data_IF_023723888689
#
_entry.id   IF_023723888689
#
_cell.length_a   1.000
_cell.length_b   1.000
_cell.length_c   1.000
_cell.angle_alpha   90.00
_cell.angle_beta   90.00
_cell.angle_gamma   90.00
#
_symmetry.space_group_name_H-M   'P 1'
#
loop_
_entity.id
_entity.type
_entity.pdbx_description
1 polymer ?
#
# COMPACT_ATOMS: atom_id res chain seq x y z
N UNK A 1 -15.89 -10.27 -3.65
CA UNK A 1 -14.76 -8.72 -3.24
C UNK A 1 -13.60 -8.69 -4.22
N UNK A 2 -12.99 -7.67 -4.65
CA UNK A 2 -11.95 -7.54 -5.40
C UNK A 2 -11.18 -6.66 -4.90
N UNK A 3 -10.27 -7.50 -4.61
CA UNK A 3 -9.48 -6.34 -3.42
C UNK A 3 -9.09 -7.10 -1.84
N UNK A 4 -8.09 -7.59 -1.49
CA UNK A 4 -7.44 -8.38 -0.55
C UNK A 4 -6.82 -7.44 0.64
N UNK A 5 -7.32 -6.21 0.85
CA UNK A 5 -6.67 -4.83 1.71
C UNK A 5 -7.78 -4.85 2.78
N UNK A 6 -7.62 -3.57 3.59
CA UNK A 6 -8.72 -2.82 4.52
C UNK A 6 -9.98 -2.89 4.06
N UNK A 7 -10.34 -1.93 3.19
CA UNK A 7 -11.80 -2.01 2.10
C UNK A 7 -12.09 -3.18 2.15
N UNK A 8 -11.97 -4.45 1.80
CA UNK A 8 -12.37 -5.40 1.19
C UNK A 8 -12.54 -6.80 2.43
N UNK A 9 -11.29 -6.46 3.34
CA UNK A 9 -11.89 -6.80 4.64
C UNK A 9 -13.11 -6.60 5.80
N UNK A 10 -12.73 -4.78 5.72
CA UNK A 10 -13.92 -4.11 6.30
C UNK A 10 -15.28 -4.84 5.21
N UNK A 11 -15.30 -4.98 4.55
CA UNK A 11 -16.56 -5.03 3.67
C UNK A 11 -16.80 -6.54 4.23
N UNK A 12 -16.19 -7.61 4.18
CA UNK A 12 -16.32 -9.07 4.62
C UNK A 12 -16.92 -8.94 5.88
N UNK A 13 -16.23 -8.22 6.48
CA UNK A 13 -16.59 -8.33 8.23
C UNK A 13 -17.79 -7.54 8.46
N UNK A 14 -18.03 -6.57 7.61
CA UNK A 14 -19.52 -5.99 7.95
C UNK A 14 -20.97 -6.60 7.40
N UNK A 15 -20.87 -7.70 6.59
CA UNK A 15 -21.35 -8.68 5.87
C UNK A 15 -21.83 -9.16 6.76
N UNK A 16 -20.70 -9.99 7.31
CA UNK A 16 -21.04 -11.03 8.23
C UNK A 16 -21.62 -10.36 9.74
N UNK A 17 -21.40 -9.28 10.41
CA UNK A 17 -21.75 -8.21 11.45
C UNK A 17 -23.24 -7.84 11.02
N UNK A 18 -23.73 -8.15 9.97
CA UNK A 18 -25.20 -7.82 9.66
C UNK A 18 -25.67 -8.71 9.11
N UNK A 19 -25.26 -10.19 9.05
CA UNK A 19 -26.05 -11.00 9.41
C UNK A 19 -25.75 -12.33 7.85
N UNK A 20 -25.28 -11.59 6.80
CA UNK A 20 -25.36 -12.16 5.53
C UNK A 20 -24.15 -13.72 6.04
N UNK A 21 -25.02 -14.63 5.56
CA UNK A 21 -24.34 -16.43 5.81
C UNK A 21 -24.42 -16.44 4.61
N UNK A 22 -24.11 -15.72 3.65
CA UNK A 22 -23.72 -16.53 1.91
C UNK A 22 -22.29 -16.55 1.67
N UNK A 23 -22.13 -16.86 0.97
CA UNK A 23 -20.46 -17.63 0.29
C UNK A 23 -19.71 -15.68 0.21
N UNK A 24 -18.95 -16.05 1.16
CA UNK A 24 -17.21 -14.89 0.54
C UNK A 24 -16.34 -15.50 0.58
N UNK A 25 -16.02 -14.58 -1.08
CA UNK A 25 -14.68 -14.55 -1.79
C UNK A 25 -13.88 -13.69 -1.35
N UNK A 26 -12.77 -13.00 -1.21
CA UNK A 26 -11.87 -12.18 -1.42
C UNK A 26 -11.02 -12.44 -2.36
N UNK A 27 -10.71 -11.45 -3.56
CA UNK A 27 -10.01 -11.52 -4.53
C UNK A 27 -8.59 -10.59 -3.90
N UNK A 28 -7.14 -11.41 -4.42
CA UNK A 28 -6.18 -10.27 -4.15
C UNK A 28 -5.02 -10.38 -5.17
N UNK A 29 -4.70 -9.64 -5.63
CA UNK A 29 -3.26 -9.58 -6.33
C UNK A 29 -2.06 -10.02 -5.86
N UNK A 30 -2.10 -9.35 -4.54
CA UNK A 30 -0.77 -9.89 -3.46
C UNK A 30 -1.02 -11.35 -3.06
N UNK A 31 0.40 -11.66 -2.68
CA UNK A 31 0.05 -13.18 -2.15
C UNK A 31 -0.40 -13.39 -0.38
N UNK A 32 -0.01 -12.06 0.17
CA UNK A 32 0.07 -11.70 1.36
C UNK A 32 -2.25 -11.68 1.60
N UNK A 33 -1.94 -12.03 3.26
CA UNK A 33 -3.42 -12.05 3.73
C UNK A 33 -3.53 -10.39 4.16
N UNK A 34 -4.57 -9.65 4.20
CA UNK A 34 -4.68 -8.24 4.51
C UNK A 34 -4.37 -8.06 5.43
N UNK A 35 -2.88 -6.71 5.51
CA UNK A 35 -2.21 -6.07 6.90
C UNK A 35 -2.46 -4.17 6.81
N UNK A 36 -1.96 -3.98 7.52
CA UNK A 36 -1.61 -2.34 7.85
C UNK A 36 -0.44 -1.87 6.88
N UNK A 37 -1.13 -1.03 6.13
CA UNK A 37 0.06 -0.48 5.34
C UNK A 37 0.65 1.11 5.65
N UNK A 38 -0.16 1.79 6.64
CA UNK A 38 0.58 2.82 7.46
C UNK A 38 1.83 2.70 7.70
N UNK A 39 2.21 1.66 8.47
CA UNK A 39 3.55 1.20 9.15
C UNK A 39 4.97 0.56 8.16
N UNK A 40 4.34 0.80 7.01
CA UNK A 40 4.84 0.27 5.68
C UNK A 40 6.49 1.28 5.40
N UNK A 41 6.45 2.68 5.64
CA UNK A 41 7.12 3.93 5.73
C UNK A 41 7.63 4.08 7.14
N UNK A 42 7.18 3.46 8.34
CA UNK A 42 7.48 4.10 9.19
C UNK A 42 8.15 2.94 10.17
N UNK A 43 7.40 2.21 11.04
CA UNK A 43 8.17 1.34 12.25
C UNK A 43 8.93 0.31 11.47
N UNK A 44 8.26 -0.51 10.19
CA UNK A 44 8.29 -1.65 9.60
C UNK A 44 9.64 -1.08 8.29
N UNK A 45 9.67 -0.38 7.84
CA UNK A 45 11.18 0.09 7.28
C UNK A 45 12.44 0.99 8.06
N UNK A 46 11.99 1.02 9.39
CA UNK A 46 13.00 1.11 10.50
C UNK A 46 13.08 -0.13 11.17
N UNK A 47 13.00 -1.00 11.11
CA UNK A 47 12.54 -2.08 11.80
C UNK A 47 12.22 -1.99 13.45
N UNK A 48 11.24 -1.38 13.58
CA UNK A 48 10.82 -1.35 14.87
C UNK A 48 9.24 -1.89 14.91
N UNK A 49 8.81 -2.09 13.98
CA UNK A 49 7.77 -2.92 13.54
C UNK A 49 7.54 -4.45 12.89
N UNK A 50 7.33 -5.55 13.37
CA UNK A 50 7.63 -6.65 12.87
C UNK A 50 6.38 -7.10 11.36
N UNK A 51 6.50 -8.14 10.49
CA UNK A 51 5.93 -8.71 9.90
C UNK A 51 4.21 -8.77 10.28
N UNK A 52 4.48 -9.49 11.47
CA UNK A 52 3.07 -10.48 12.26
C UNK A 52 2.30 -8.73 12.98
N UNK A 53 3.36 -7.61 13.46
CA UNK A 53 2.69 -6.56 13.99
C UNK A 53 1.49 -5.94 12.81
N UNK A 54 1.89 -6.33 11.71
CA UNK A 54 1.35 -5.63 10.39
C UNK A 54 -0.60 -6.51 10.22
N UNK A 55 -0.41 -7.88 10.76
CA UNK A 55 -1.40 -8.55 10.23
C UNK A 55 -2.70 -8.18 10.69
N UNK A 56 -3.76 -7.80 9.81
CA UNK A 56 -5.15 -7.23 10.32
C UNK A 56 -5.98 -8.10 10.64
N UNK A 57 -6.08 -9.65 10.63
CA UNK A 57 -6.52 -10.81 10.54
C UNK A 57 -5.58 -11.25 11.72
N UNK A 58 -6.17 -11.40 12.79
CA UNK A 58 -5.98 -11.88 14.14
C UNK A 58 -6.21 -13.33 14.28
N UNK A 59 -5.64 -14.54 14.64
CA UNK A 59 -5.53 -16.10 14.85
C UNK A 59 -6.91 -15.83 15.39
N UNK A 60 -7.71 -16.85 14.75
CA UNK A 60 -9.25 -16.70 15.45
C UNK A 60 -10.65 -16.36 14.85
N UNK A 61 -9.96 -14.95 13.58
CA UNK A 61 -11.12 -14.25 12.98
C UNK A 61 -11.96 -15.47 11.92
N UNK A 62 -12.92 -15.92 12.07
CA UNK A 62 -13.79 -17.12 11.64
C UNK A 62 -14.68 -16.15 10.52
N UNK A 63 -14.11 -15.29 9.77
CA UNK A 63 -15.20 -14.33 9.18
C UNK A 63 -15.78 -15.54 7.98
N UNK A 64 -15.54 -17.14 7.43
CA UNK A 64 -16.05 -18.25 6.89
C UNK A 64 -15.71 -17.29 5.44
N UNK A 65 -14.60 -16.67 4.89
CA UNK A 65 -13.94 -16.14 3.59
C UNK A 65 -13.09 -17.43 2.96
N UNK A 66 -13.27 -17.42 1.40
CA UNK A 66 -12.25 -17.93 0.81
C UNK A 66 -11.67 -16.81 -0.28
N UNK A 67 -10.13 -16.81 0.38
CA UNK A 67 -9.19 -16.12 0.01
C UNK A 67 -8.47 -16.60 -1.37
N UNK A 68 -8.58 -15.93 -2.39
CA UNK A 68 -8.04 -15.76 -3.94
C UNK A 68 -7.55 -14.95 -4.05
N UNK A 69 -5.45 -15.64 -3.43
CA UNK A 69 -4.75 -14.32 -3.02
C UNK A 69 -3.83 -15.06 -4.47
N UNK A 70 -2.70 -13.85 -4.62
CA UNK A 70 -1.72 -13.81 -5.68
C UNK A 70 -1.87 -14.25 -6.84
N UNK A 71 -3.44 -13.39 -7.58
CA UNK A 71 -4.53 -13.48 -8.77
C UNK A 71 -5.07 -12.87 -8.74
N UNK A 72 -4.75 -11.64 -9.85
CA UNK A 72 -5.19 -10.30 -9.99
C UNK A 72 -6.60 -10.60 -10.78
N UNK A 73 -7.83 -9.94 -10.35
CA UNK A 73 -9.03 -10.17 -11.21
C UNK A 73 -8.91 -8.82 -12.41
N UNK A 74 -9.06 -9.41 -13.62
CA UNK A 74 -8.34 -9.09 -14.99
C UNK A 74 -10.00 -8.37 -15.89
N UNK A 75 -11.41 -8.86 -14.88
CA UNK A 75 -12.29 -8.46 -15.93
C UNK A 75 -13.49 -8.73 -14.86
N UNK A 76 -14.94 -8.06 -15.15
CA UNK A 76 -15.72 -8.15 -14.45
C UNK A 76 -17.23 -8.01 -15.42
N UNK A 77 -17.75 -8.96 -15.77
CA UNK A 77 -18.44 -9.08 -16.73
C UNK A 77 -19.84 -9.40 -16.20
N UNK A 78 -21.43 -8.53 -16.72
CA UNK A 78 -22.20 -9.17 -16.33
C UNK A 78 -22.90 -10.44 -17.05
N UNK A 79 -23.34 -11.26 -16.05
CA UNK A 79 -24.47 -12.57 -16.91
C UNK A 79 -25.62 -12.58 -16.26
N UNK A 80 -26.21 -13.43 -17.27
CA UNK A 80 -27.78 -13.52 -17.19
C UNK A 80 -28.52 -12.96 -15.63
N UNK A 81 -27.72 -14.15 -14.11
CA UNK A 81 -28.07 -14.10 -13.07
C UNK A 81 -27.68 -13.01 -12.31
N UNK A 82 -26.35 -12.27 -12.46
CA UNK A 82 -25.25 -11.89 -11.56
C UNK A 82 -24.20 -11.37 -12.40
N UNK A 83 -22.60 -11.69 -11.87
CA UNK A 83 -21.55 -11.18 -12.80
C UNK A 83 -20.46 -12.14 -12.50
N UNK A 84 -19.88 -11.99 -13.42
CA UNK A 84 -18.35 -13.39 -13.37
C UNK A 84 -16.89 -12.35 -12.81
N UNK A 85 -16.55 -12.52 -12.41
CA UNK A 85 -14.90 -11.75 -11.79
C UNK A 85 -13.93 -12.94 -12.58
N UNK A 86 -13.48 -12.01 -13.44
CA UNK A 86 -12.52 -12.89 -14.49
C UNK A 86 -10.68 -12.62 -13.82
N UNK A 87 -10.50 -13.63 -13.57
CA UNK A 87 -8.68 -14.09 -13.05
C UNK A 87 -7.82 -13.98 -13.71
N UNK A 88 -6.72 -13.54 -13.50
CA UNK A 88 -5.60 -13.50 -14.35
C UNK A 88 -5.29 -15.06 -14.99
N UNK A 89 -5.73 -15.90 -14.25
CA UNK A 89 -5.16 -17.20 -14.58
C UNK A 89 -5.88 -18.33 -15.34
N UNK A 90 -7.28 -17.24 -16.05
CA UNK A 90 -8.51 -17.70 -16.62
C UNK A 90 -9.37 -18.49 -15.79
N UNK A 91 -9.48 -18.59 -15.03
CA UNK A 91 -10.60 -18.75 -13.87
C UNK A 91 -11.98 -18.04 -13.79
N UNK A 92 -13.05 -18.56 -13.24
CA UNK A 92 -14.01 -16.91 -13.53
C UNK A 92 -14.67 -17.43 -12.18
N UNK A 93 -14.99 -15.98 -11.48
CA UNK A 93 -15.38 -16.79 -10.32
C UNK A 93 -17.33 -15.91 -10.29
N UNK A 94 -18.24 -16.84 -10.42
CA UNK A 94 -19.94 -16.34 -10.31
C UNK A 94 -19.99 -15.45 -8.81
N UNK A 95 -20.94 -14.81 -9.26
CA UNK A 95 -21.36 -13.76 -7.64
C UNK A 95 -22.75 -12.76 -7.97
N UNK A 96 -23.63 -13.00 -7.19
CA UNK A 96 -24.64 -12.28 -6.85
C UNK A 96 -24.38 -10.53 -6.84
N UNK A 97 -23.67 -10.65 -6.33
CA UNK A 97 -22.92 -9.29 -6.31
C UNK A 97 -21.67 -9.25 -6.13
N UNK A 98 -20.80 -7.73 -6.37
CA UNK A 98 -19.66 -7.38 -6.23
C UNK A 98 -19.20 -6.14 -5.72
N UNK A 99 -18.32 -6.36 -4.89
CA UNK A 99 -17.60 -4.52 -4.09
C UNK A 99 -16.41 -4.79 -4.91
N UNK A 100 -15.91 -3.87 -5.11
CA UNK A 100 -14.80 -3.16 -5.96
C UNK A 100 -14.09 -2.21 -4.49
N UNK A 101 -12.99 -3.16 -3.92
CA UNK A 101 -12.14 -2.25 -3.14
C UNK A 101 -10.74 -2.68 -3.44
N UNK A 102 -10.60 -2.44 -4.73
CA UNK A 102 -9.27 -2.51 -5.59
C UNK A 102 -8.35 -1.48 -4.98
N UNK A 103 -8.82 -0.29 -4.08
CA UNK A 103 -7.84 1.16 -3.85
C UNK A 103 -6.93 1.94 -5.17
N UNK A 104 -5.38 1.76 -4.52
CA UNK A 104 -4.97 2.49 -5.27
C UNK A 104 -3.58 1.91 -5.89
N UNK A 105 -2.86 2.29 -6.61
CA UNK A 105 -1.43 1.74 -7.23
C UNK A 105 -0.50 3.12 -7.38
N UNK A 106 1.06 2.98 -6.86
CA UNK A 106 1.82 3.90 -6.91
C UNK A 106 1.89 4.29 -8.48
N UNK A 107 2.60 5.53 -8.58
CA UNK A 107 2.75 5.63 -10.02
C UNK A 107 4.19 5.37 -10.10
N UNK A 108 4.42 5.19 -11.36
CA UNK A 108 6.01 4.65 -11.99
C UNK A 108 6.52 5.60 -12.46
N UNK A 109 7.17 6.53 -12.61
CA UNK A 109 8.01 6.98 -13.63
C UNK A 109 8.59 6.56 -14.54
N UNK A 110 8.19 7.51 -15.74
CA UNK A 110 8.41 7.06 -17.02
C UNK A 110 9.72 6.46 -17.18
N UNK A 111 10.46 5.74 -17.77
CA UNK A 111 11.90 5.34 -17.84
C UNK A 111 12.41 4.56 -16.74
N UNK A 112 11.83 4.51 -15.42
CA UNK A 112 12.38 4.00 -14.44
C UNK A 112 11.73 2.99 -13.88
N UNK A 113 11.05 1.93 -14.25
CA UNK A 113 10.63 0.59 -13.93
C UNK A 113 11.40 -0.19 -13.75
N UNK A 114 12.82 -0.07 -14.93
CA UNK A 114 13.55 -1.27 -14.28
C UNK A 114 14.72 -1.16 -13.72
N UNK A 115 14.98 0.31 -13.39
CA UNK A 115 16.22 1.02 -12.84
C UNK A 115 16.24 0.45 -11.72
N UNK A 116 17.33 -0.93 -11.35
CA UNK A 116 17.99 -0.80 -10.24
C UNK A 116 18.25 0.14 -9.15
N UNK A 117 18.01 -0.25 -8.11
CA UNK A 117 17.56 0.68 -6.82
C UNK A 117 16.52 1.91 -6.68
N UNK A 118 15.77 1.64 -8.04
CA UNK A 118 14.31 2.27 -7.59
C UNK A 118 13.55 1.55 -7.70
N UNK A 119 12.81 2.23 -6.55
CA UNK A 119 11.50 1.56 -5.48
C UNK A 119 10.46 2.57 -5.97
N UNK A 120 9.00 1.97 -5.45
CA UNK A 120 8.06 2.74 -5.31
C UNK A 120 7.86 1.64 -3.89
N UNK A 121 6.69 2.65 -3.03
CA UNK A 121 6.52 2.31 -1.47
C UNK A 121 5.02 1.81 -1.93
N UNK A 122 4.18 1.04 -1.75
CA UNK A 122 2.71 0.74 -1.90
C UNK A 122 2.64 -1.14 -1.09
N UNK A 123 3.04 -1.67 -1.22
CA UNK A 123 2.87 -2.98 -0.71
C UNK A 123 4.15 -3.92 0.52
N UNK A 124 3.74 -4.58 1.19
CA UNK A 124 5.10 -4.92 2.06
C UNK A 124 5.95 -5.62 1.00
N UNK A 125 5.57 -6.13 0.25
CA UNK A 125 7.41 -6.81 -0.61
C UNK A 125 7.82 -5.26 -1.32
N UNK A 126 7.52 -4.05 -1.79
CA UNK A 126 8.37 -3.06 -1.74
C UNK A 126 9.09 -2.82 -0.89
N UNK A 127 8.11 -2.52 0.38
CA UNK A 127 8.86 -2.28 1.81
C UNK A 127 10.21 -3.55 1.92
N UNK A 128 9.96 -4.45 1.95
CA UNK A 128 10.95 -5.21 2.31
C UNK A 128 12.13 -5.20 1.02
N UNK A 129 11.89 -5.08 0.48
CA UNK A 129 13.12 -4.37 -0.98
C UNK A 129 13.49 -3.10 -0.73
N UNK A 130 12.90 -2.10 -0.63
CA UNK A 130 13.04 -0.57 -0.32
C UNK A 130 14.51 -1.20 1.32
N UNK A 131 13.93 -1.41 2.39
CA UNK A 131 14.38 -2.06 3.35
C UNK A 131 16.03 -2.61 3.29
N UNK A 132 16.15 -3.50 2.28
CA UNK A 132 17.00 -4.28 2.20
C UNK A 132 18.29 -3.70 0.87
N UNK A 133 17.75 -2.88 0.31
CA UNK A 133 18.74 -1.68 -0.05
C UNK A 133 18.94 -0.78 0.49
N UNK A 134 17.94 -0.30 1.24
CA UNK A 134 18.61 1.15 2.68
C UNK A 134 19.46 0.37 3.52
N UNK A 135 19.82 -0.73 3.88
CA UNK A 135 20.37 -1.21 4.97
C UNK A 135 21.92 -1.27 4.23
N UNK A 136 22.55 -1.31 2.55
CA UNK A 136 23.51 -0.99 2.73
C UNK A 136 23.82 0.42 1.83
N UNK A 137 23.15 1.52 1.98
CA UNK A 137 23.04 2.84 0.90
C UNK A 137 23.55 3.96 2.34
N UNK A 138 23.88 4.51 1.84
CA UNK A 138 24.81 5.85 2.54
C UNK A 138 24.00 7.36 2.19
N UNK A 139 22.75 7.13 1.25
CA UNK A 139 22.45 7.99 0.86
C UNK A 139 20.92 7.24 -0.19
N UNK A 140 19.94 8.16 0.05
CA UNK A 140 18.64 8.26 -0.69
C UNK A 140 18.08 9.04 -1.24
N UNK A 141 17.59 9.52 -2.48
CA UNK A 141 16.46 10.36 -3.33
C UNK A 141 15.60 9.89 -3.23
N UNK A 142 14.58 11.04 -2.78
CA UNK A 142 12.99 10.84 -2.65
C UNK A 142 12.28 11.39 -3.65
N UNK A 143 11.55 11.22 -4.82
CA UNK A 143 10.56 11.73 -5.78
C UNK A 143 9.15 12.01 -5.16
N UNK A 144 9.36 13.12 -4.60
CA UNK A 144 7.92 13.47 -4.67
C UNK A 144 7.49 13.75 -2.87
N UNK A 145 7.32 15.39 -2.49
CA UNK A 145 7.07 15.44 -0.88
C UNK A 145 5.37 15.25 -0.67
N UNK A 146 5.14 14.16 -0.75
CA UNK A 146 3.60 13.92 -0.62
C UNK A 146 4.25 12.98 1.13
N UNK A 147 2.80 12.85 1.82
CA UNK A 147 3.12 12.18 2.87
C UNK A 147 4.00 10.80 2.85
N UNK A 148 3.65 9.83 1.81
CA UNK A 148 4.58 8.74 2.47
C UNK A 148 5.29 9.16 1.64
N UNK A 149 6.77 10.29 0.80
CA UNK A 149 8.18 10.98 0.62
C UNK A 149 8.81 11.25 2.50
N UNK A 150 7.68 11.98 2.83
CA UNK A 150 8.15 12.91 3.82
C UNK A 150 8.14 11.99 5.04
N UNK A 151 7.19 10.42 5.19
CA UNK A 151 7.59 9.57 5.96
C UNK A 151 8.66 8.97 5.74
N UNK A 152 9.14 8.91 4.33
CA UNK A 152 10.07 8.03 4.51
C UNK A 152 11.15 8.36 4.40
N UNK A 153 11.56 9.83 4.16
CA UNK A 153 12.80 11.05 4.23
C UNK A 153 13.19 10.76 6.00
N UNK A 154 12.30 11.04 6.64
CA UNK A 154 11.72 11.03 8.07
C UNK A 154 12.72 9.49 8.58
N UNK A 155 11.91 8.53 8.37
CA UNK A 155 12.67 7.02 8.31
C UNK A 155 14.15 6.75 7.76
N UNK A 156 14.46 7.53 6.61
CA UNK A 156 15.71 6.73 6.48
C UNK A 156 16.86 8.03 6.44
N UNK A 157 16.39 9.41 7.22
CA UNK A 157 17.26 9.93 8.49
C UNK A 157 17.66 9.08 9.66
N UNK A 158 16.38 8.96 10.41
CA UNK A 158 17.01 7.80 11.51
C UNK A 158 17.85 6.76 11.64
N UNK A 159 18.18 6.09 10.41
CA UNK A 159 18.42 5.37 9.94
C UNK A 159 19.84 5.72 9.69
N UNK A 160 20.38 7.14 9.87
CA UNK A 160 21.19 7.69 9.12
C UNK A 160 21.98 8.05 7.69
N UNK A 161 20.66 7.55 6.91
CA UNK A 161 21.36 7.83 6.00
C UNK A 161 21.25 9.48 4.67
N UNK A 162 22.01 10.05 4.04
CA UNK A 162 21.53 11.42 3.95
C UNK A 162 20.46 11.18 2.50
N UNK A 163 19.62 12.23 2.79
CA UNK A 163 18.27 12.22 2.13
C UNK A 163 18.15 13.51 1.57
N UNK A 164 18.07 12.98 0.03
CA UNK A 164 16.96 14.25 -0.55
C UNK A 164 15.73 13.83 -0.60
N UNK A 165 15.13 15.33 -1.07
CA UNK A 165 13.97 15.56 -1.51
C UNK A 165 13.68 15.90 -2.85
N UNK A 166 13.36 15.32 -3.98
CA UNK A 166 12.88 16.37 -4.74
C UNK A 166 11.02 16.27 -5.07
N UNK A 167 10.66 17.78 -5.02
CA UNK A 167 9.31 18.22 -4.85
C UNK A 167 9.02 18.91 -6.27
N UNK A 168 8.07 18.74 -7.28
CA UNK A 168 7.60 19.75 -8.02
C UNK A 168 6.62 20.45 -7.62
N UNK A 169 5.85 20.52 -6.55
CA UNK A 169 5.46 22.16 -6.52
C UNK A 169 6.59 22.75 -5.85
N UNK A 170 5.98 23.86 -5.37
CA UNK A 170 6.85 25.02 -4.40
C UNK A 170 7.15 24.62 -2.81
N UNK A 171 5.87 23.56 -2.58
CA UNK A 171 6.54 23.09 -1.01
C UNK A 171 5.70 21.55 -0.60
N UNK A 172 6.73 20.83 -0.49
CA UNK A 172 6.18 19.69 0.01
C UNK A 172 4.42 19.64 0.72
N UNK A 173 3.89 18.96 0.62
CA UNK A 173 2.29 18.22 1.05
C UNK A 173 1.12 19.75 0.74
N UNK A 174 2.07 20.68 -0.51
CA UNK A 174 0.90 21.78 -0.95
C UNK A 174 -0.88 21.52 -0.81
N UNK A 175 -0.82 20.35 -1.79
CA UNK A 175 -2.00 19.70 -2.40
C UNK A 175 -2.88 19.89 -0.64
N UNK A 176 -2.55 18.74 -0.27
CA UNK A 176 -3.50 18.02 1.47
C UNK A 176 -3.51 19.48 2.37
N UNK A 177 -2.35 19.93 2.55
CA UNK A 177 -1.96 20.85 3.63
C UNK A 177 -2.22 22.58 3.71
N UNK A 178 -1.83 22.71 2.30
CA UNK A 178 -1.79 23.88 1.81
C UNK A 178 -1.02 24.76 1.91
N UNK A 179 0.48 26.28 1.48
CA UNK A 179 1.47 26.38 1.06
C UNK A 179 1.94 26.73 2.26
N UNK A 180 1.28 27.57 3.22
CA UNK A 180 1.59 27.55 4.54
C UNK A 180 2.46 26.43 5.58
N UNK A 181 1.50 25.22 5.70
CA UNK A 181 1.70 24.53 6.38
C UNK A 181 2.73 23.20 5.63
N UNK A 182 2.80 23.19 4.06
CA UNK A 182 3.93 22.89 3.52
C UNK A 182 5.23 23.28 3.68
N UNK A 183 5.43 24.47 3.96
CA UNK A 183 6.65 25.15 4.33
C UNK A 183 6.86 25.10 5.76
N UNK A 184 6.12 24.89 6.52
CA UNK A 184 6.74 24.36 7.64
C UNK A 184 6.99 22.39 8.04
N UNK A 185 6.27 22.12 6.98
CA UNK A 185 6.90 20.73 7.22
C UNK A 185 8.31 21.06 6.57
N UNK A 186 8.53 21.85 5.08
CA UNK A 186 10.23 21.56 4.32
C UNK A 186 10.97 22.26 5.58
N UNK A 187 10.38 23.36 6.26
CA UNK A 187 11.52 23.43 7.67
C UNK A 187 11.63 22.85 8.40
N UNK A 188 10.88 21.64 8.99
CA UNK A 188 10.83 21.01 9.84
C UNK A 188 12.01 19.27 8.85
N UNK A 189 11.75 19.15 7.80
CA UNK A 189 12.91 18.55 7.76
C UNK A 189 14.05 18.97 7.08
N UNK A 190 14.54 20.43 6.56
CA UNK A 190 15.67 20.61 6.75
C UNK A 190 16.50 21.01 8.17
N UNK A 191 15.96 21.03 8.90
CA UNK A 191 16.24 20.91 10.48
C UNK A 191 16.49 19.52 10.83
N UNK A 192 16.48 18.84 10.20
CA UNK A 192 16.74 17.48 10.81
C UNK A 192 17.36 16.58 9.72
N UNK A 193 17.99 17.45 8.36
CA UNK A 193 18.90 17.29 7.66
C UNK A 193 18.72 16.78 6.42
N UNK A 194 17.62 17.00 6.26
CA UNK A 194 16.76 16.04 4.92
C UNK A 194 17.10 17.31 3.63
N UNK A 195 17.38 17.34 2.78
CA UNK A 195 17.68 18.27 1.64
C UNK A 195 16.49 18.28 0.85
N UNK A 196 15.92 19.45 0.70
CA UNK A 196 14.61 19.50 -0.59
C UNK A 196 15.05 20.44 -1.36
#
# INVERSE_FOLDING_TARGET
MVGASLAGLSAARALREQGFDGNLVVVGDEQHLPYDRPPLSKGFLTGTTSRADLDLLPAGDDLAVIWQLGVPATGLCPTGAGHAVVLANGRELLADGVVLATGARARVLDGLADVKGVHTLRTVDDAVALREDLAGATSVVIVGGGFIGAEVASSARSLGLTVTVVEAQGVPLAGPLAVELGAACAALHGDHGVQL
#
